data_IF_770858572593
#
_entry.id   IF_770858572593
#
_cell.length_a   1.000
_cell.length_b   1.000
_cell.length_c   1.000
_cell.angle_alpha   90.00
_cell.angle_beta   90.00
_cell.angle_gamma   90.00
#
_symmetry.space_group_name_H-M   'P 1'
#
loop_
_entity.id
_entity.type
_entity.pdbx_description
1 polymer ?
#
# COMPACT_ATOMS: atom_id res chain seq x y z
N UNK A 1 -53.89 13.64 -21.91
CA UNK A 1 -53.24 13.28 -20.94
C UNK A 1 -51.73 12.11 -21.35
N UNK A 2 -50.81 12.56 -22.30
CA UNK A 2 -49.96 11.82 -22.65
C UNK A 2 -48.08 12.39 -21.91
N UNK A 3 -47.87 12.04 -21.10
CA UNK A 3 -46.48 12.90 -21.08
C UNK A 3 -45.30 12.64 -21.75
N UNK A 4 -44.95 13.47 -22.64
CA UNK A 4 -44.06 12.94 -23.52
C UNK A 4 -42.23 12.70 -22.54
N UNK A 5 -41.70 11.92 -22.76
CA UNK A 5 -40.20 11.07 -21.82
C UNK A 5 -39.25 12.49 -22.63
N UNK A 6 -38.75 13.62 -21.51
CA UNK A 6 -37.37 14.14 -21.97
C UNK A 6 -36.59 13.49 -22.54
N UNK A 7 -35.98 13.89 -23.79
CA UNK A 7 -35.13 13.53 -23.98
C UNK A 7 -33.75 14.05 -22.89
N UNK A 8 -32.83 13.21 -22.79
CA UNK A 8 -31.65 13.87 -22.10
C UNK A 8 -30.93 14.35 -22.95
N UNK A 9 -30.04 15.81 -23.28
CA UNK A 9 -29.49 16.20 -23.87
C UNK A 9 -28.31 14.69 -24.28
N UNK A 10 -28.43 14.62 -25.74
CA UNK A 10 -27.67 13.70 -26.48
C UNK A 10 -26.30 14.25 -26.36
N UNK A 11 -25.77 13.22 -26.08
CA UNK A 11 -24.11 13.25 -26.03
C UNK A 11 -23.04 13.66 -27.42
N UNK A 12 -22.43 14.92 -26.58
CA UNK A 12 -22.14 15.35 -27.79
C UNK A 12 -20.82 14.59 -28.35
N UNK A 13 -20.83 14.27 -29.88
CA UNK A 13 -19.82 13.66 -30.68
C UNK A 13 -18.76 13.76 -30.05
N UNK A 14 -18.22 14.80 -29.52
CA UNK A 14 -16.50 14.93 -28.99
C UNK A 14 -16.24 13.54 -27.66
N UNK A 15 -17.23 13.79 -27.12
CA UNK A 15 -17.22 12.23 -26.22
C UNK A 15 -18.01 11.11 -26.82
N UNK A 16 -18.29 10.96 -27.83
CA UNK A 16 -18.17 9.27 -28.43
C UNK A 16 -17.43 8.48 -27.98
N UNK A 17 -17.23 8.09 -26.78
CA UNK A 17 -16.27 6.67 -26.83
C UNK A 17 -16.52 5.66 -27.13
N UNK A 18 -17.32 5.18 -28.21
CA UNK A 18 -17.78 4.02 -29.47
C UNK A 18 -16.66 3.27 -29.65
N UNK A 19 -15.20 4.25 -30.28
CA UNK A 19 -14.10 4.09 -30.64
C UNK A 19 -12.82 4.05 -30.19
N UNK A 20 -13.21 4.34 -28.89
CA UNK A 20 -11.84 4.47 -28.02
C UNK A 20 -11.34 3.02 -27.53
N UNK A 21 -10.39 2.72 -27.78
CA UNK A 21 -9.88 1.21 -27.47
C UNK A 21 -9.86 1.53 -26.23
N UNK A 22 -10.80 0.34 -25.38
CA UNK A 22 -10.13 -0.16 -23.72
C UNK A 22 -9.41 -0.87 -23.54
N UNK A 23 -8.05 -0.06 -23.86
CA UNK A 23 -6.67 -1.68 -23.64
C UNK A 23 -5.73 -0.81 -22.36
N UNK A 24 -5.24 -1.45 -21.48
CA UNK A 24 -4.67 -0.84 -21.10
C UNK A 24 -3.55 -0.35 -21.41
N UNK A 25 -3.62 1.31 -21.07
CA UNK A 25 -2.28 2.13 -21.95
C UNK A 25 -0.95 1.12 -21.47
N UNK A 26 -0.59 0.49 -22.70
CA UNK A 26 0.60 -0.13 -22.48
C UNK A 26 1.74 1.10 -23.38
N UNK A 27 1.87 2.16 -22.80
CA UNK A 27 2.55 3.17 -22.79
C UNK A 27 3.89 2.48 -22.15
N UNK A 28 5.28 2.41 -23.26
CA UNK A 28 5.94 1.84 -22.87
C UNK A 28 6.64 2.67 -21.68
N UNK A 29 6.86 2.06 -20.18
CA UNK A 29 7.35 2.71 -19.12
C UNK A 29 8.88 3.60 -19.69
N UNK A 30 8.86 4.30 -19.46
CA UNK A 30 10.45 5.01 -20.23
C UNK A 30 11.08 4.41 -18.76
N UNK A 31 12.32 3.95 -19.74
CA UNK A 31 13.48 3.29 -18.17
C UNK A 31 13.57 3.95 -17.43
N UNK A 32 13.32 5.36 -17.06
CA UNK A 32 13.59 6.32 -16.35
C UNK A 32 12.53 6.33 -14.81
N UNK A 33 11.97 5.62 -14.48
CA UNK A 33 11.57 5.42 -13.43
C UNK A 33 12.41 3.99 -12.93
N UNK A 34 13.63 4.50 -12.00
CA UNK A 34 14.26 3.96 -11.14
C UNK A 34 13.91 3.70 -9.85
N UNK A 35 12.74 3.66 -9.41
CA UNK A 35 11.83 3.82 -7.82
C UNK A 35 11.12 2.38 -8.43
N UNK A 36 12.49 1.13 -7.27
CA UNK A 36 11.26 0.38 -7.58
C UNK A 36 10.00 -0.32 -7.07
N UNK A 37 9.35 0.75 -6.21
CA UNK A 37 8.08 1.32 -5.78
C UNK A 37 7.23 1.18 -6.87
N UNK A 38 7.35 1.46 -7.84
CA UNK A 38 6.82 1.71 -9.44
C UNK A 38 6.63 0.57 -10.53
N UNK A 39 7.39 -0.25 -9.89
CA UNK A 39 7.85 -1.52 -10.97
C UNK A 39 6.70 -2.50 -10.39
N UNK A 40 6.37 -3.28 -11.47
CA UNK A 40 5.27 -4.91 -11.02
C UNK A 40 6.58 -5.88 -11.10
N UNK A 41 7.35 -6.14 -10.57
CA UNK A 41 7.53 -7.83 -10.94
C UNK A 41 7.04 -8.97 -10.75
N UNK A 42 6.75 -9.92 -11.78
CA UNK A 42 6.33 -11.26 -11.53
C UNK A 42 6.93 -12.15 -10.91
N UNK A 43 6.36 -12.83 -9.98
CA UNK A 43 7.39 -13.57 -9.24
C UNK A 43 6.17 -14.98 -8.60
N UNK A 44 7.19 -15.92 -8.84
CA UNK A 44 6.38 -17.47 -8.52
C UNK A 44 6.70 -18.08 -7.39
N UNK A 45 6.30 -18.20 -6.18
CA UNK A 45 6.86 -18.47 -5.40
C UNK A 45 5.29 -19.37 -4.33
N UNK A 46 5.49 -20.13 -3.50
CA UNK A 46 4.84 -20.66 -2.96
C UNK A 46 3.71 -19.78 -1.34
N UNK A 47 2.58 -19.92 -1.55
CA UNK A 47 1.84 -19.07 -0.31
C UNK A 47 1.14 -20.26 0.42
N UNK A 48 0.81 -20.07 1.30
CA UNK A 48 0.11 -20.73 2.10
C UNK A 48 -1.20 -20.87 1.45
N UNK A 49 -2.00 -21.77 2.00
CA UNK A 49 -3.33 -21.99 1.44
C UNK A 49 -4.21 -20.97 2.25
N UNK A 50 -4.19 -20.92 3.46
CA UNK A 50 -5.12 -20.35 4.36
C UNK A 50 -4.66 -18.93 4.41
N UNK A 51 -3.79 -17.98 4.45
CA UNK A 51 -3.04 -17.36 3.68
C UNK A 51 -3.89 -16.65 2.38
N UNK A 52 -4.30 -16.96 1.00
CA UNK A 52 -4.45 -17.06 0.26
C UNK A 52 -5.68 -16.80 0.45
N UNK A 53 -6.67 -17.75 0.85
CA UNK A 53 -8.00 -17.50 1.58
C UNK A 53 -8.52 -16.52 1.90
N UNK A 54 -7.37 -16.61 3.07
CA UNK A 54 -8.05 -14.92 3.73
C UNK A 54 -8.29 -14.09 2.73
N UNK A 55 -7.17 -13.43 2.21
CA UNK A 55 -7.19 -12.61 1.19
C UNK A 55 -8.20 -12.45 -0.03
N UNK A 56 -8.19 -13.50 -0.55
CA UNK A 56 -9.72 -13.84 -1.35
C UNK A 56 -10.65 -13.59 -0.87
N UNK A 57 -11.01 -13.94 0.55
CA UNK A 57 -12.20 -13.46 1.05
C UNK A 57 -12.26 -12.14 1.52
N UNK A 58 -11.27 -11.23 2.16
CA UNK A 58 -11.24 -9.90 1.62
C UNK A 58 -11.82 -9.01 0.92
N UNK A 59 -11.17 -9.33 -0.14
CA UNK A 59 -11.58 -9.02 -1.70
C UNK A 59 -12.35 -9.20 -2.18
N UNK A 60 -13.77 -9.95 -1.54
CA UNK A 60 -14.42 -10.51 -2.41
C UNK A 60 -15.55 -9.48 -1.66
N UNK A 61 -15.17 -8.37 -0.59
CA UNK A 61 -16.36 -7.72 0.05
C UNK A 61 -16.20 -6.72 -1.00
N UNK A 62 -17.64 -5.75 -1.31
CA UNK A 62 -17.54 -4.92 -1.97
C UNK A 62 -16.75 -3.76 -1.33
N UNK A 63 -16.19 -2.79 -2.64
CA UNK A 63 -15.44 -2.06 -2.56
C UNK A 63 -13.93 -2.38 -1.69
N UNK A 64 -13.54 -3.66 -2.05
CA UNK A 64 -11.95 -4.12 -1.51
C UNK A 64 -11.48 -4.26 -2.82
N UNK A 65 -9.74 -3.71 -2.13
CA UNK A 65 -9.13 -3.87 -3.17
C UNK A 65 -8.39 -5.25 -3.80
N UNK A 66 -8.13 -5.89 -4.45
CA UNK A 66 -7.73 -7.18 -5.26
C UNK A 66 -6.17 -7.35 -4.19
N UNK A 67 -6.80 -9.10 -3.64
CA UNK A 67 -6.04 -10.15 -2.72
C UNK A 67 -4.63 -8.99 -3.36
N UNK A 68 -4.36 -9.33 -4.35
CA UNK A 68 -2.60 -9.11 -4.66
C UNK A 68 -2.04 -7.58 -4.05
N UNK A 69 -2.93 -6.56 -4.23
CA UNK A 69 -2.83 -5.73 -3.56
C UNK A 69 -2.77 -5.84 -2.19
N UNK A 70 -3.80 -6.35 -1.62
CA UNK A 70 -3.71 -6.08 -0.08
C UNK A 70 -2.52 -7.15 0.25
N UNK A 71 -1.98 -8.34 -0.23
CA UNK A 71 -0.98 -9.18 0.22
C UNK A 71 0.76 -7.94 -0.18
N UNK A 72 0.59 -7.08 -1.01
CA UNK A 72 1.84 -5.96 -1.41
C UNK A 72 1.55 -4.83 -0.25
N UNK A 73 0.46 -4.74 0.19
CA UNK A 73 0.15 -3.57 1.70
C UNK A 73 1.10 -4.11 2.49
N UNK A 74 0.47 -5.25 2.81
CA UNK A 74 1.13 -5.89 3.80
C UNK A 74 2.19 -5.99 3.84
N UNK A 75 3.26 -6.32 2.88
CA UNK A 75 4.70 -6.84 3.03
C UNK A 75 4.75 -5.46 3.03
N UNK A 76 4.63 -4.09 2.80
CA UNK A 76 5.52 -3.09 2.55
C UNK A 76 5.49 -2.41 3.81
N UNK A 77 4.06 -2.30 4.67
CA UNK A 77 3.58 -2.29 5.90
C UNK A 77 5.03 -2.96 7.22
N UNK A 78 5.71 -4.20 6.58
CA UNK A 78 6.32 -5.29 7.54
C UNK A 78 7.31 -4.46 7.32
N UNK A 79 7.65 -4.43 5.73
CA UNK A 79 9.55 -3.63 5.73
C UNK A 79 9.70 -2.31 6.65
N UNK A 80 8.31 -1.63 6.20
CA UNK A 80 8.42 -0.33 6.63
C UNK A 80 8.45 -0.32 8.32
N UNK A 81 7.89 -1.25 9.03
CA UNK A 81 7.66 -1.55 10.54
C UNK A 81 9.06 -1.98 10.93
N UNK A 82 10.12 -2.90 10.43
CA UNK A 82 10.66 -3.77 10.71
C UNK A 82 12.17 -2.45 10.10
N UNK A 83 11.75 -2.25 9.23
CA UNK A 83 12.86 -0.69 8.74
C UNK A 83 12.77 0.20 10.60
N UNK A 84 11.82 0.48 10.61
CA UNK A 84 11.66 1.92 11.91
C UNK A 84 12.15 1.24 13.03
N UNK A 85 12.16 -0.10 13.22
CA UNK A 85 12.30 -0.90 14.46
C UNK A 85 13.98 -1.57 14.37
N UNK A 86 14.33 -1.73 13.38
CA UNK A 86 15.71 -1.87 13.09
C UNK A 86 16.59 -0.41 13.08
N UNK A 87 16.26 0.70 12.51
CA UNK A 87 17.06 1.83 12.30
C UNK A 87 17.19 2.70 13.69
N UNK A 88 15.94 2.50 14.28
CA UNK A 88 15.26 3.72 15.56
C UNK A 88 16.23 2.97 16.92
N UNK A 89 16.30 1.47 17.06
CA UNK A 89 16.65 1.03 18.37
C UNK A 89 18.08 1.16 18.44
N UNK A 90 18.64 0.68 17.20
CA UNK A 90 20.39 0.51 16.60
C UNK A 90 20.91 1.92 16.95
N UNK A 91 20.11 3.22 16.77
CA UNK A 91 20.11 4.82 16.67
C UNK A 91 20.63 5.28 18.15
N UNK A 92 19.26 4.45 19.09
CA UNK A 92 18.97 5.30 20.04
C UNK A 92 20.07 4.15 21.23
N UNK A 93 21.09 2.92 20.81
CA UNK A 93 21.48 2.39 21.80
C UNK A 93 22.80 3.07 21.42
N UNK A 94 23.12 3.52 20.48
CA UNK A 94 24.45 4.35 20.00
C UNK A 94 24.56 5.59 20.23
N UNK A 95 23.27 6.25 21.27
CA UNK A 95 23.76 7.53 21.31
C UNK A 95 24.00 7.56 22.57
N UNK A 96 24.51 8.55 23.04
CA UNK A 96 25.76 8.35 24.46
C UNK A 96 24.55 9.39 24.89
N UNK A 97 24.21 10.09 25.05
CA UNK A 97 23.11 11.41 25.95
C UNK A 97 21.83 10.63 26.16
N UNK A 98 21.45 9.81 25.34
CA UNK A 98 20.44 9.00 25.65
C UNK A 98 20.33 7.40 26.76
N UNK A 99 21.65 7.00 26.41
CA UNK A 99 22.24 6.12 27.36
C UNK A 99 22.68 6.79 28.92
N UNK A 100 22.96 7.85 28.96
CA UNK A 100 23.36 8.67 30.07
C UNK A 100 22.08 9.09 31.20
N UNK A 101 20.71 9.41 30.12
CA UNK A 101 19.58 10.09 30.58
C UNK A 101 19.19 8.88 30.95
N UNK A 102 18.80 7.74 30.54
CA UNK A 102 18.08 6.59 30.87
C UNK A 102 19.12 5.98 32.14
N UNK A 103 20.29 6.06 32.39
CA UNK A 103 20.83 5.66 33.56
C UNK A 103 20.75 6.22 34.75
N UNK A 104 20.69 7.73 34.71
CA UNK A 104 19.73 8.78 35.83
C UNK A 104 18.57 8.48 36.03
N UNK A 105 17.49 8.06 35.06
CA UNK A 105 16.44 7.42 35.22
C UNK A 105 16.25 6.59 36.05
N UNK A 106 16.88 5.80 35.97
CA UNK A 106 17.15 4.29 36.68
C UNK A 106 17.59 4.32 38.15
N UNK A 107 18.77 5.52 38.23
CA UNK A 107 19.21 5.62 39.81
C UNK A 107 18.01 6.43 40.03
N UNK A 108 17.17 7.29 40.13
CA UNK A 108 16.24 8.19 40.66
C UNK A 108 15.12 6.85 40.94
N UNK A 109 14.65 5.76 40.15
CA UNK A 109 13.99 4.66 40.57
C UNK A 109 14.53 4.25 41.61
N UNK A 110 15.34 3.81 41.62
CA UNK A 110 16.18 2.80 42.52
C UNK A 110 16.31 3.74 44.01
N UNK A 111 16.07 5.06 43.68
CA UNK A 111 16.34 5.86 45.23
C UNK A 111 15.51 6.04 45.64
N UNK A 112 14.14 5.78 44.75
CA UNK A 112 12.89 5.99 45.26
C UNK A 112 12.18 5.04 45.90
N UNK A 113 13.20 4.08 45.79
CA UNK A 113 12.41 2.22 46.40
C UNK A 113 12.78 2.27 48.18
#
# INVERSE_FOLDING_TARGET
MKKGKSRAPEMRDEYDLSKGARGAYVGKIKPADTNLRNVKVKVTMYLDGDILEFFKERAAKPNAKAYQIQINDVLRQFIESSSWENFEYSRLINNQDFINAVAERMRQIEAGR
#
